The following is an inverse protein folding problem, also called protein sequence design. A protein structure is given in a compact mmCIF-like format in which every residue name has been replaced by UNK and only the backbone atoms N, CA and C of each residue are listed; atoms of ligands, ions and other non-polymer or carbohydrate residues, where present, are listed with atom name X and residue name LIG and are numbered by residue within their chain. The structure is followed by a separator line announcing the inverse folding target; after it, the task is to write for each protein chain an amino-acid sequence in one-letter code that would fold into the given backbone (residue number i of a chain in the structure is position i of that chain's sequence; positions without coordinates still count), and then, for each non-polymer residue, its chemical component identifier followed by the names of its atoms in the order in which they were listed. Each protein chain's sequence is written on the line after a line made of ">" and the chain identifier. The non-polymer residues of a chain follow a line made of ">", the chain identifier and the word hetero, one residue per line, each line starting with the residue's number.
data_IF_343225499533
#
_entry.id   IF_343225499533
#
_cell.length_a   1.000
_cell.length_b   1.000
_cell.length_c   1.000
_cell.angle_alpha   90.00
_cell.angle_beta   90.00
_cell.angle_gamma   90.00
#
_symmetry.space_group_name_H-M   'P 1'
#
loop_
_entity.id
_entity.type
_entity.pdbx_description
1 polymer ?
#
# COMPACT_ATOMS: atom_id res chain seq x y z
N UNK A 1 -4.82 18.85 -15.81
CA UNK A 1 -4.34 17.70 -15.58
C UNK A 1 -3.77 17.29 -14.19
N UNK A 2 -3.54 16.30 -14.23
CA UNK A 2 -2.61 15.07 -12.78
C UNK A 2 -1.76 14.15 -14.12
N UNK A 3 -0.85 14.22 -12.91
CA UNK A 3 0.22 13.17 -13.38
C UNK A 3 0.16 12.32 -12.17
N UNK A 4 0.09 10.85 -12.87
CA UNK A 4 -0.04 10.01 -11.25
C UNK A 4 1.12 8.74 -11.86
N UNK A 5 1.91 8.17 -10.70
CA UNK A 5 2.58 6.64 -11.05
C UNK A 5 1.58 5.83 -11.35
N UNK A 6 1.93 4.83 -12.18
CA UNK A 6 1.36 3.50 -12.52
C UNK A 6 2.40 2.68 -12.58
N UNK A 7 1.97 1.57 -11.40
CA UNK A 7 3.27 0.34 -11.00
C UNK A 7 3.08 -0.87 -11.71
N UNK A 8 4.08 -1.42 -13.15
CA UNK A 8 3.98 -2.04 -13.62
C UNK A 8 4.57 -3.18 -13.56
N UNK A 9 4.45 -4.80 -13.00
CA UNK A 9 5.01 -5.93 -13.31
C UNK A 9 5.86 -5.61 -13.29
N UNK A 10 7.22 -6.15 -13.00
CA UNK A 10 8.76 -6.90 -14.01
C UNK A 10 8.90 -8.01 -13.39
N UNK A 11 9.21 -9.30 -14.38
CA UNK A 11 9.81 -10.10 -13.17
C UNK A 11 11.40 -9.78 -13.52
N UNK A 12 11.95 -8.51 -13.36
CA UNK A 12 13.38 -8.69 -13.34
C UNK A 12 13.91 -7.39 -12.08
N UNK A 13 14.46 -7.43 -10.96
CA UNK A 13 14.84 -6.29 -10.54
C UNK A 13 14.78 -5.00 -11.39
N UNK A 14 14.09 -3.78 -11.01
CA UNK A 14 13.58 -3.68 -9.29
C UNK A 14 12.00 -4.45 -8.91
N UNK A 15 12.22 -5.70 -9.71
CA UNK A 15 10.65 -6.05 -9.77
C UNK A 15 9.42 -4.98 -10.38
N UNK A 16 9.60 -3.78 -10.44
CA UNK A 16 8.38 -2.73 -11.45
C UNK A 16 8.99 -1.88 -11.83
N UNK A 17 8.29 -1.46 -12.65
CA UNK A 17 8.51 -0.21 -13.72
C UNK A 17 7.61 1.23 -12.89
N UNK A 18 7.85 2.16 -13.27
CA UNK A 18 7.30 3.42 -13.36
C UNK A 18 6.46 3.86 -14.64
N UNK A 19 5.21 4.14 -14.54
CA UNK A 19 5.02 4.39 -15.55
C UNK A 19 4.23 6.00 -15.41
N UNK A 20 4.52 7.31 -15.63
CA UNK A 20 3.91 7.59 -15.30
C UNK A 20 2.49 8.59 -16.52
N UNK A 21 1.07 8.80 -15.47
CA UNK A 21 0.29 8.59 -16.83
C UNK A 21 -0.32 9.95 -16.37
N UNK A 22 -0.80 10.93 -17.29
CA UNK A 22 -1.69 12.08 -17.66
C UNK A 22 -2.77 11.77 -17.33
N UNK A 23 -3.73 12.82 -17.09
CA UNK A 23 -4.94 12.14 -17.06
C UNK A 23 -5.94 13.52 -16.60
N UNK A 24 -6.93 13.57 -16.85
CA UNK A 24 -7.67 15.12 -16.39
C UNK A 24 -8.17 14.52 -15.02
N UNK A 25 -8.05 15.84 -14.40
CA UNK A 25 -8.44 15.53 -13.00
C UNK A 25 -10.10 16.24 -12.69
N UNK A 26 -10.71 15.29 -11.85
CA UNK A 26 -11.71 15.71 -11.17
C UNK A 26 -11.59 15.91 -9.42
N UNK A 27 -12.00 17.53 -9.39
CA UNK A 27 -11.52 18.02 -8.15
C UNK A 27 -12.60 17.65 -7.32
N UNK A 28 -12.25 17.48 -6.03
CA UNK A 28 -13.60 17.01 -4.91
C UNK A 28 -12.48 15.47 -4.06
N UNK A 29 -13.48 16.13 -2.91
CA UNK A 29 -13.19 14.70 -1.85
C UNK A 29 -13.99 13.78 -1.62
N UNK A 30 -15.24 14.30 -2.37
CA UNK A 30 -15.96 12.66 -2.77
C UNK A 30 -15.86 11.78 -2.83
N UNK A 31 -15.91 10.63 -2.80
CA UNK A 31 -15.87 8.81 -3.13
C UNK A 31 -16.22 8.76 -4.52
N UNK A 32 -17.22 9.34 -5.18
CA UNK A 32 -17.06 9.17 -6.42
C UNK A 32 -16.43 10.41 -7.72
N UNK A 33 -15.87 11.39 -7.02
CA UNK A 33 -14.87 11.88 -7.54
C UNK A 33 -13.73 11.19 -7.82
N UNK A 34 -13.20 10.75 -7.07
CA UNK A 34 -11.99 9.96 -6.65
C UNK A 34 -12.34 8.59 -7.75
N UNK A 35 -13.35 8.04 -7.47
CA UNK A 35 -13.22 7.15 -8.67
C UNK A 35 -13.27 7.41 -10.46
N UNK A 36 -13.57 9.15 -10.07
CA UNK A 36 -13.94 9.67 -12.01
C UNK A 36 -12.46 9.70 -12.12
N UNK A 37 -11.77 10.10 -11.04
CA UNK A 37 -9.76 10.18 -11.17
C UNK A 37 -9.09 8.66 -11.52
N UNK A 38 -9.61 7.65 -10.83
CA UNK A 38 -9.23 6.61 -11.20
C UNK A 38 -9.81 5.56 -12.62
N UNK A 39 -10.95 6.21 -13.26
CA UNK A 39 -11.21 5.67 -14.16
C UNK A 39 -10.56 6.65 -15.00
N UNK A 40 -10.19 8.10 -15.06
CA UNK A 40 -9.58 8.90 -16.13
C UNK A 40 -8.18 8.42 -16.09
N UNK A 41 -7.32 7.57 -14.95
CA UNK A 41 -6.04 7.19 -15.17
C UNK A 41 -6.13 5.96 -15.45
N UNK A 42 -7.08 5.20 -15.15
CA UNK A 42 -7.22 3.99 -15.87
C UNK A 42 -7.08 3.91 -17.39
N UNK A 43 -7.85 4.50 -17.94
CA UNK A 43 -8.11 4.69 -19.65
C UNK A 43 -7.12 5.50 -19.88
N UNK A 44 -6.33 6.49 -19.33
CA UNK A 44 -5.13 6.94 -20.36
C UNK A 44 -3.88 5.83 -19.70
N UNK A 45 -3.79 4.82 -18.92
CA UNK A 45 -3.13 3.66 -18.99
C UNK A 45 -3.36 2.78 -20.03
N UNK A 46 -4.53 2.66 -20.09
CA UNK A 46 -4.70 1.54 -21.18
C UNK A 46 -4.69 2.01 -22.97
N UNK A 47 -4.49 3.36 -23.08
CA UNK A 47 -4.16 3.82 -24.11
C UNK A 47 -3.03 3.80 -24.25
N UNK A 48 -1.88 3.88 -23.82
CA UNK A 48 -0.56 3.41 -23.61
C UNK A 48 -0.18 1.38 -23.59
N UNK A 49 -0.96 0.89 -22.59
CA UNK A 49 -0.65 -0.47 -22.56
C UNK A 49 -2.31 -1.63 -22.98
N UNK A 50 -2.67 -1.11 -23.70
CA UNK A 50 -4.35 -1.97 -23.68
C UNK A 50 -4.65 -3.21 -23.93
N UNK A 51 -3.31 -4.13 -23.61
CA UNK A 51 -3.42 -5.46 -22.98
C UNK A 51 -2.84 -5.64 -21.53
N UNK A 52 -2.54 -4.80 -20.86
CA UNK A 52 -1.86 -4.55 -19.12
C UNK A 52 -3.36 -4.54 -18.26
N UNK A 53 -3.68 -5.72 -17.64
CA UNK A 53 -4.86 -5.73 -16.76
C UNK A 53 -4.65 -5.08 -15.69
N UNK A 54 -5.38 -4.06 -15.18
CA UNK A 54 -4.73 -2.65 -13.77
C UNK A 54 -5.96 -2.92 -13.12
N UNK A 55 -5.26 -2.73 -11.67
CA UNK A 55 -6.02 -2.53 -10.54
C UNK A 55 -5.87 -1.16 -9.70
N UNK A 56 -6.79 -0.39 -9.19
CA UNK A 56 -6.83 0.02 -8.49
C UNK A 56 -7.21 -0.19 -6.73
N UNK A 57 -5.55 -0.02 -5.62
CA UNK A 57 -5.95 -0.52 -4.54
C UNK A 57 -6.04 0.88 -4.15
N UNK A 58 -7.42 1.35 -3.45
CA UNK A 58 -7.76 1.98 -2.10
C UNK A 58 -8.73 1.50 -1.66
N UNK A 59 -9.09 3.05 -0.78
CA UNK A 59 -10.94 2.70 -0.30
C UNK A 59 -11.45 3.24 -1.13
N UNK A 60 -11.08 3.55 -2.21
CA UNK A 60 -12.17 4.04 -3.39
C UNK A 60 -11.33 3.59 -5.10
N UNK A 61 -11.09 1.89 -4.69
CA UNK A 61 -11.43 1.35 -5.84
C UNK A 61 -12.38 1.01 -6.33
N UNK A 62 -12.91 0.55 -7.66
CA UNK A 62 -14.32 0.33 -8.04
C UNK A 62 -14.42 -1.30 -7.91
N UNK A 63 -12.99 -1.89 -8.38
CA UNK A 63 -13.22 -3.29 -7.82
C UNK A 63 -13.00 -3.73 -6.21
N UNK A 64 -13.85 -5.02 -6.08
CA UNK A 64 -13.70 -4.98 -4.82
C UNK A 64 -12.31 -5.68 -3.88
N UNK A 65 -11.71 -6.33 -5.10
CA UNK A 65 -10.16 -6.65 -4.58
C UNK A 65 -9.50 -5.44 -3.99
N UNK A 66 -9.88 -4.28 -4.67
CA UNK A 66 -8.64 -3.35 -4.25
C UNK A 66 -8.88 -2.51 -3.39
N UNK A 67 -10.36 -2.40 -3.07
CA UNK A 67 -10.98 -1.93 -1.46
C UNK A 67 -9.71 -3.45 -0.07
N UNK A 68 -10.46 -4.43 -0.66
CA UNK A 68 -10.13 -5.34 0.21
C UNK A 68 -8.43 -5.26 0.28
N UNK A 69 -8.05 -5.05 -0.57
CA UNK A 69 -5.99 -4.96 -0.55
C UNK A 69 -5.75 -3.53 0.09
N UNK A 70 -6.59 -2.64 -0.10
CA UNK A 70 -6.41 -1.14 0.46
C UNK A 70 -5.32 -1.42 1.89
N UNK A 71 -4.39 -0.36 2.37
CA UNK A 71 -4.16 -1.08 3.67
C UNK A 71 -4.89 -1.15 5.07
N UNK A 72 -5.88 0.04 4.59
CA UNK A 72 -6.70 0.13 5.75
C UNK A 72 -7.74 -0.90 5.74
N UNK A 73 -7.87 -2.16 4.92
CA UNK A 73 -8.53 -3.09 5.15
C UNK A 73 -7.77 -4.61 5.51
N UNK A 74 -6.78 -4.72 4.54
CA UNK A 74 -5.83 -5.56 4.07
C UNK A 74 -5.50 -6.06 5.61
N UNK A 75 -5.12 -7.44 6.04
CA UNK A 75 -4.96 -8.40 7.08
C UNK A 75 -3.75 -9.02 7.85
N UNK A 76 -3.24 -7.88 8.55
CA UNK A 76 -1.40 -8.52 9.04
C UNK A 76 -1.97 -9.33 10.39
N UNK A 77 -1.19 -10.24 10.57
CA UNK A 77 -1.36 -11.38 11.85
C UNK A 77 -0.35 -10.48 12.39
N UNK A 78 -0.64 -10.46 13.85
CA UNK A 78 0.47 -9.88 14.83
C UNK A 78 0.20 -11.70 15.83
N UNK A 79 1.27 -11.71 15.75
CA UNK A 79 1.24 -12.99 16.94
C UNK A 79 1.41 -12.72 18.45
N UNK A 80 1.71 -11.81 18.83
CA UNK A 80 1.93 -11.32 20.19
C UNK A 80 0.40 -10.99 20.56
N UNK A 81 -0.56 -10.65 19.98
CA UNK A 81 -1.76 -10.25 19.92
C UNK A 81 -2.86 -11.26 20.04
N UNK A 82 -2.45 -12.69 19.42
CA UNK A 82 -3.24 -13.50 18.50
C UNK A 82 -4.00 -13.13 17.95
N UNK A 83 -4.30 -12.20 17.23
CA UNK A 83 -4.88 -10.99 16.22
C UNK A 83 -4.46 -11.00 14.58
N UNK A 84 -5.68 -10.31 13.96
CA UNK A 84 -5.57 -9.54 12.89
C UNK A 84 -5.47 -8.43 13.07
N UNK A 85 -5.30 -7.64 12.48
CA UNK A 85 -5.04 -6.02 12.30
C UNK A 85 -4.94 -5.26 10.95
N UNK A 86 -5.43 -4.43 10.56
CA UNK A 86 -5.11 -3.29 8.86
C UNK A 86 -3.77 -3.63 9.31
N UNK A 87 -2.93 -3.25 7.65
CA UNK A 87 -1.86 -3.23 7.63
C UNK A 87 -1.26 -1.66 8.02
N UNK A 88 -2.77 -0.86 7.97
CA UNK A 88 -2.46 0.78 8.57
C UNK A 88 -2.23 0.85 10.43
N UNK A 89 -3.03 -0.01 10.98
CA UNK A 89 -2.67 -0.03 11.99
C UNK A 89 -1.39 -0.45 12.56
N UNK A 90 -0.84 -1.41 11.86
CA UNK A 90 0.27 -2.23 12.25
C UNK A 90 1.60 -1.50 12.05
N UNK A 91 1.06 -1.02 11.05
CA UNK A 91 2.60 0.29 9.86
C UNK A 91 2.51 1.46 11.18
N UNK A 92 1.27 1.95 11.54
CA UNK A 92 1.07 3.42 12.77
C UNK A 92 1.65 2.75 14.22
N UNK A 93 1.42 1.73 14.46
CA UNK A 93 2.02 1.10 15.85
C UNK A 93 3.19 1.28 15.85
N UNK A 94 3.41 0.17 14.72
CA UNK A 94 5.08 0.21 14.79
C UNK A 94 6.37 1.35 14.73
N UNK A 95 5.64 2.36 14.54
CA UNK A 95 6.70 3.89 14.58
C UNK A 95 7.32 3.70 15.67
N UNK A 96 8.72 4.15 16.06
CA UNK A 96 9.56 4.60 17.03
C UNK A 96 10.21 5.57 16.61
N UNK A 97 9.60 6.97 17.46
CA UNK A 97 10.26 8.23 17.60
C UNK A 97 10.93 8.35 18.61
N UNK A 98 11.51 9.42 18.47
CA UNK A 98 12.84 10.37 19.01
C UNK A 98 12.30 10.35 20.65
N UNK A 99 11.21 10.18 21.24
CA UNK A 99 10.55 10.56 22.35
C UNK A 99 9.20 10.05 22.84
N UNK A 100 9.40 8.79 22.16
CA UNK A 100 8.18 7.76 22.14
C UNK A 100 7.92 6.23 21.17
N UNK A 101 7.04 5.80 21.85
CA UNK A 101 7.01 4.27 20.78
C UNK A 101 7.60 2.90 21.09
N UNK A 102 7.48 2.39 20.48
CA UNK A 102 6.00 1.71 19.14
C UNK A 102 4.86 1.66 20.24
N UNK A 103 4.02 2.40 19.52
CA UNK A 103 2.46 3.01 20.33
C UNK A 103 1.68 1.14 20.03
N UNK A 104 1.99 0.53 20.77
CA UNK A 104 1.49 -1.00 20.43
C UNK A 104 -0.54 -0.90 20.68
N UNK A 105 -0.60 -0.01 21.41
CA UNK A 105 -2.02 0.05 21.31
C UNK A 105 -2.86 0.43 20.69
N UNK A 106 -2.24 0.83 19.38
CA UNK A 106 -2.79 0.88 18.32
C UNK A 106 -3.22 0.11 17.38
N UNK A 107 -2.41 -0.66 17.72
CA UNK A 107 -2.94 -2.36 16.76
C UNK A 107 -4.53 -2.29 17.06
N UNK A 108 -4.95 -2.26 18.21
CA UNK A 108 -6.54 -2.41 18.25
C UNK A 108 -7.49 -1.23 17.58
N UNK A 109 -6.73 0.13 17.11
CA UNK A 109 -7.57 0.84 16.53
C UNK A 109 -8.52 0.79 15.54
N UNK A 110 -9.28 1.05 14.98
CA UNK A 110 -9.28 1.08 13.82
C UNK A 110 -8.36 2.03 12.58
N UNK A 111 -8.12 1.68 11.26
CA UNK A 111 -6.83 2.46 10.36
C UNK A 111 -7.41 4.13 10.86
N UNK A 112 -8.36 4.28 10.88
CA UNK A 112 -8.21 5.90 10.57
C UNK A 112 -8.08 6.89 12.43
N UNK A 113 -8.45 6.04 13.34
CA UNK A 113 -7.42 6.30 14.27
C UNK A 113 -6.32 6.33 14.35
N UNK A 114 -5.93 5.21 14.26
CA UNK A 114 -4.26 4.97 14.31
C UNK A 114 -3.71 5.83 12.98
N UNK A 115 -4.22 5.81 12.34
CA UNK A 115 -3.49 6.98 11.45
C UNK A 115 -3.88 8.75 11.61
N UNK A 116 -4.39 8.92 12.57
CA UNK A 116 -4.88 10.29 13.06
C UNK A 116 -4.11 10.61 14.51
N UNK A 117 -3.68 9.74 15.27
CA UNK A 117 -3.38 9.43 16.37
C UNK A 117 -1.69 10.72 16.50
N UNK A 118 -2.31 11.70 17.55
CA UNK A 118 -2.00 12.87 17.97
C UNK A 118 0.15 12.51 18.29
N UNK A 119 0.20 11.00 18.75
CA UNK A 119 1.35 11.09 19.28
C UNK A 119 2.57 10.78 18.36
N UNK A 120 1.87 10.58 16.84
CA UNK A 120 2.42 10.29 15.30
C UNK A 120 3.01 11.68 14.70
N UNK A 121 2.85 13.26 15.36
CA UNK A 121 3.06 13.99 15.20
C UNK A 121 4.26 14.83 16.68
N UNK A 122 3.37 14.26 18.06
CA UNK A 122 3.88 15.41 18.70
C UNK A 122 5.00 14.51 19.78
N UNK A 123 5.68 13.52 18.61
CA UNK A 123 6.57 12.45 19.96
C UNK A 123 7.98 12.92 19.14
N UNK A 124 8.18 13.82 18.55
CA UNK A 124 9.14 13.81 18.10
C UNK A 124 9.61 13.38 16.52
N UNK A 125 10.77 13.24 16.10
CA UNK A 125 11.38 12.91 14.42
C UNK A 125 11.45 10.87 14.70
N UNK A 126 11.00 10.71 13.36
CA UNK A 126 10.64 9.23 13.42
C UNK A 126 12.36 9.08 13.35
N UNK A 127 12.70 7.93 14.27
CA UNK A 127 13.87 6.91 13.90
C UNK A 127 13.85 5.94 13.67
N UNK A 128 12.48 5.43 13.67
CA UNK A 128 12.89 3.70 13.14
C UNK A 128 11.16 2.71 13.00
N UNK A 129 11.76 1.69 12.86
CA UNK A 129 10.24 1.12 13.20
C UNK A 129 10.71 -0.27 13.95
N UNK A 130 9.29 -0.84 14.74
CA UNK A 130 9.41 -1.78 15.57
C UNK A 130 8.21 -2.76 15.25
N UNK A 131 8.63 -4.45 14.82
CA UNK A 131 7.25 -5.46 14.86
C UNK A 131 7.77 -6.27 15.62
N UNK A 132 6.94 -7.17 16.42
CA UNK A 132 7.31 -8.45 16.78
C UNK A 132 8.32 -8.29 17.03
N UNK A 133 9.13 -7.71 17.58
CA UNK A 133 10.96 -7.20 18.42
C UNK A 133 11.33 -7.57 17.21
N UNK A 134 11.31 -6.98 16.14
CA UNK A 134 11.86 -7.02 15.07
C UNK A 134 12.20 -5.36 14.44
N UNK A 135 13.27 -4.88 14.87
CA UNK A 135 13.62 -3.56 14.70
C UNK A 135 14.06 -3.18 12.79
N UNK A 136 13.55 -2.31 12.43
CA UNK A 136 13.48 -1.63 11.59
C UNK A 136 14.01 -0.16 10.65
N UNK A 137 15.53 0.09 10.36
CA UNK A 137 15.75 1.23 10.05
C UNK A 137 14.12 2.08 9.21
N UNK A 138 14.74 3.51 9.26
CA UNK A 138 13.87 4.40 8.34
C UNK A 138 14.26 4.70 7.33
N UNK A 139 15.42 4.28 7.14
CA UNK A 139 15.98 4.19 5.27
C UNK A 139 16.61 3.03 4.91
N UNK A 140 15.68 2.19 3.95
CA UNK A 140 15.44 2.79 3.02
C UNK A 140 13.68 3.18 3.51
N UNK A 141 13.43 4.24 2.91
CA UNK A 141 12.00 4.77 3.42
C UNK A 141 10.45 3.63 3.34
N UNK A 142 10.30 2.99 2.40
CA UNK A 142 9.39 2.06 2.43
C UNK A 142 9.74 0.64 3.04
N UNK A 143 10.72 -0.02 3.53
CA UNK A 143 11.42 -0.81 4.12
C UNK A 143 10.59 -1.29 4.75
N UNK A 144 9.96 -1.00 5.84
CA UNK A 144 8.96 -1.75 7.29
C UNK A 144 7.56 -1.44 6.32
N UNK A 145 7.15 -0.46 5.47
CA UNK A 145 5.70 -0.70 4.79
C UNK A 145 5.45 -1.43 4.21
N UNK A 146 6.38 -1.83 2.92
CA UNK A 146 6.64 -2.71 2.06
C UNK A 146 6.71 -4.31 2.22
N UNK A 147 7.31 -4.18 3.74
CA UNK A 147 7.20 -5.30 4.40
C UNK A 147 6.14 -6.07 5.06
N UNK A 148 5.42 -5.44 6.16
CA UNK A 148 4.00 -5.54 6.34
C UNK A 148 3.18 -6.09 5.07
N UNK A 149 3.07 -4.94 4.13
CA UNK A 149 2.00 -5.11 2.99
C UNK A 149 2.58 -6.02 2.04
N UNK A 150 3.61 -6.68 1.89
CA UNK A 150 3.78 -8.10 1.20
C UNK A 150 3.67 -9.27 1.85
N UNK A 151 4.34 -8.88 3.30
CA UNK A 151 4.01 -10.17 4.23
C UNK A 151 2.16 -10.40 4.59
N UNK A 152 1.38 -9.56 4.92
CA UNK A 152 0.13 -9.54 4.77
C UNK A 152 -0.95 -9.96 3.34
N UNK A 153 -0.56 -9.99 2.51
CA UNK A 153 -0.79 -10.80 1.78
C UNK A 153 -0.28 -12.17 0.93
N UNK A 154 0.81 -12.74 1.77
CA UNK A 154 0.86 -13.91 2.11
C UNK A 154 -0.33 -14.68 3.14
N UNK A 155 -0.61 -13.70 4.34
CA UNK A 155 -1.62 -14.54 4.98
C UNK A 155 -2.49 -14.08 4.35
N UNK A 156 -3.22 -13.79 3.39
CA UNK A 156 -4.45 -13.73 2.66
C UNK A 156 -4.49 -14.09 1.03
N UNK A 157 -3.90 -15.29 1.01
CA UNK A 157 -3.65 -16.41 0.05
C UNK A 157 -5.01 -16.00 -0.93
N UNK A 158 -6.18 -16.11 -0.98
CA UNK A 158 -7.11 -16.34 -1.82
C UNK A 158 -7.25 -14.71 -2.29
N UNK A 159 -6.99 -13.60 -1.46
CA UNK A 159 -6.92 -12.09 -2.53
C UNK A 159 -5.58 -12.33 -3.01
N UNK A 160 -4.02 -12.57 -2.87
CA UNK A 160 -2.88 -12.46 -3.37
C UNK A 160 -2.90 -13.28 -4.44
N UNK A 161 -4.01 -14.66 -4.86
CA UNK A 161 -3.98 -15.44 -5.58
C UNK A 161 -4.98 -14.24 -6.96
N UNK A 162 -5.71 -13.50 -6.51
CA UNK A 162 -6.52 -12.68 -7.55
C UNK A 162 -5.99 -11.35 -7.89
N UNK A 163 -4.31 -11.49 -6.73
CA UNK A 163 -3.75 -10.17 -7.77
C UNK A 163 -3.41 -10.53 -8.57
N UNK A 164 -2.58 -11.89 -8.63
CA UNK A 164 -1.75 -12.22 -9.71
C UNK A 164 -2.53 -11.98 -11.26
N UNK A 165 -3.65 -11.55 -11.08
CA UNK A 165 -4.51 -11.35 -12.57
C UNK A 165 -4.21 -9.83 -13.21
N UNK A 166 -3.59 -9.44 -12.51
CA UNK A 166 -3.35 -8.10 -13.21
C UNK A 166 -1.65 -7.85 -12.78
N UNK A 167 -1.48 -6.95 -13.95
CA UNK A 167 0.02 -6.73 -14.28
C UNK A 167 0.75 -4.97 -14.17
N UNK A 168 -0.66 -4.37 -13.71
CA UNK A 168 -0.48 -2.83 -13.04
C UNK A 168 -1.29 -2.61 -11.82
N UNK A 169 -0.72 -1.67 -11.76
CA UNK A 169 -1.12 -1.30 -10.19
C UNK A 169 -1.35 0.14 -9.88
N UNK A 170 -2.63 1.00 -9.01
CA UNK A 170 -2.37 2.64 -9.01
C UNK A 170 -2.77 2.28 -7.54
N UNK A 171 -2.88 3.89 -6.98
CA UNK A 171 -3.49 4.07 -5.48
C UNK A 171 -3.56 5.54 -5.70
N UNK A 172 -4.74 6.29 -6.24
CA UNK A 172 -5.09 7.28 -5.99
C UNK A 172 -5.30 8.39 -5.01
N UNK A 173 -4.84 7.46 -3.73
CA UNK A 173 -4.81 8.18 -2.73
C UNK A 173 -3.04 8.74 -2.11
N UNK A 174 -2.28 8.09 -3.23
CA UNK A 174 -0.98 8.26 -3.69
C UNK A 174 -0.28 9.36 -4.12
N UNK A 175 0.73 10.15 -3.25
CA UNK A 175 0.73 11.58 -3.96
C UNK A 175 2.45 11.61 -4.14
N UNK A 176 2.72 11.25 -4.84
CA UNK A 176 4.59 10.55 -4.90
C UNK A 176 5.62 12.01 -4.25
N UNK A 177 4.88 13.18 -4.25
CA UNK A 177 5.32 14.46 -3.72
C UNK A 177 5.07 14.27 -2.23
N UNK A 178 4.79 13.99 -1.36
CA UNK A 178 3.92 14.11 0.05
C UNK A 178 4.45 12.45 0.71
N UNK A 179 3.51 11.74 -0.27
CA UNK A 179 4.20 10.36 0.55
C UNK A 179 5.01 9.00 0.17
N UNK A 180 5.67 8.71 0.86
CA UNK A 180 6.85 7.50 0.40
C UNK A 180 5.96 6.19 0.28
N UNK A 181 5.09 5.86 0.84
CA UNK A 181 4.48 4.74 1.38
C UNK A 181 2.92 4.37 -0.10
N UNK A 182 3.53 3.07 -0.55
CA UNK A 182 2.66 3.02 -1.95
C UNK A 182 1.96 2.01 -1.75
N UNK A 183 0.85 1.41 -1.87
CA UNK A 183 0.19 0.22 -2.10
C UNK A 183 0.52 -0.55 -3.43
N UNK A 184 -0.36 0.38 -4.32
CA UNK A 184 -0.15 -0.39 -5.69
C UNK A 184 1.77 -0.49 -5.89
N UNK A 185 2.96 -0.08 -5.53
CA UNK A 185 4.15 -0.19 -5.62
C UNK A 185 4.59 -1.71 -4.96
N UNK A 186 3.90 -2.01 -3.54
CA UNK A 186 4.16 -2.77 -2.75
C UNK A 186 3.45 -4.15 -3.54
N UNK A 187 1.78 -4.27 -3.98
CA UNK A 187 1.59 -5.23 -5.01
C UNK A 187 2.20 -5.55 -6.11
N UNK A 188 2.64 -4.29 -6.79
CA UNK A 188 3.43 -4.73 -8.13
C UNK A 188 4.76 -5.65 -7.34
N UNK A 189 5.46 -5.25 -6.66
CA UNK A 189 6.43 -5.92 -5.50
C UNK A 189 5.89 -7.50 -5.78
N UNK A 190 4.83 -7.72 -4.76
CA UNK A 190 4.25 -9.14 -4.29
C UNK A 190 4.51 -9.99 -5.85
N UNK A 191 3.45 -9.39 -6.95
CA UNK A 191 3.16 -10.33 -8.02
C UNK A 191 4.60 -10.52 -8.61
N UNK A 192 5.15 -9.66 -8.71
CA UNK A 192 6.66 -10.01 -9.90
C UNK A 192 7.79 -10.85 -8.86
N UNK A 193 7.90 -10.94 -7.43
CA UNK A 193 8.42 -11.80 -6.83
C UNK A 193 7.44 -13.44 -6.78
N UNK A 194 6.67 -13.18 -6.76
CA UNK A 194 5.38 -14.38 -6.83
C UNK A 194 5.43 -15.06 -8.20
N UNK A 195 5.29 -14.40 -9.51
CA UNK A 195 5.70 -14.90 -10.96
C UNK A 195 7.31 -15.72 -10.92
N UNK A 196 7.96 -14.79 -10.20
CA UNK A 196 9.61 -15.36 -10.57
C UNK A 196 9.62 -16.59 -9.51
N UNK A 197 8.98 -16.94 -8.76
CA UNK A 197 9.35 -17.81 -7.77
C UNK A 197 10.38 -17.87 -6.52
N UNK A 198 10.50 -16.25 -6.15
CA UNK A 198 10.93 -15.71 -5.91
C UNK A 198 10.79 -15.82 -4.11
N UNK A 199 9.59 -16.46 -4.23
CA UNK A 199 8.88 -16.64 -3.07
C UNK A 199 7.81 -17.66 -2.64
N UNK A 200 7.51 -18.31 -1.57
CA UNK A 200 6.39 -19.42 -1.70
C UNK A 200 4.91 -19.15 -2.35
N UNK A 201 4.43 -20.70 -3.19
CA UNK A 201 3.53 -20.15 -3.62
C UNK A 201 2.57 -20.85 -2.62
#
# INVERSE_FOLDING_TARGET
>A
MANRPVYVVREKEPFYSIMDVDFQWSSGFAKCQKQKNIVALHEGFHNIKPKLNILEISSKSLQEEGILMSAFNLQKYVPSLKKTVSVECAYQAGKVFKNGGPYTDLFASTSREAKRDERLKTSGELIGFEFEGQKFPVTPKSLFYDYLYINALFENKELAKKLLNYDAFTDIEFNPKTALNCQARAAATFVSLYRMGLIEK
#
